data_IF_179984895328
#
_entry.id   IF_179984895328
#
_cell.length_a   1.000
_cell.length_b   1.000
_cell.length_c   1.000
_cell.angle_alpha   90.00
_cell.angle_beta   90.00
_cell.angle_gamma   90.00
#
_symmetry.space_group_name_H-M   'P 1'
#
loop_
_entity.id
_entity.type
_entity.pdbx_description
1 polymer ?
#
# COMPACT_ATOMS: atom_id res chain seq x y z
N UNK A 1 -11.07 22.34 -9.14
CA UNK A 1 -12.14 22.63 -7.95
C UNK A 1 -11.00 23.34 -7.02
N UNK A 2 -11.61 24.59 -6.24
CA UNK A 2 -11.18 25.01 -5.79
C UNK A 2 -10.91 23.70 -4.40
N UNK A 3 -9.71 24.31 -2.97
CA UNK A 3 -9.69 23.27 -2.34
C UNK A 3 -10.90 23.65 -0.90
N UNK A 4 -11.27 24.44 -0.91
CA UNK A 4 -12.66 24.86 0.31
C UNK A 4 -13.85 23.61 -0.77
N UNK A 5 -13.83 23.95 -2.04
CA UNK A 5 -15.03 22.95 -2.58
C UNK A 5 -14.80 21.94 -3.04
N UNK A 6 -13.52 21.30 -3.04
CA UNK A 6 -13.22 19.77 -2.70
C UNK A 6 -13.35 18.97 -1.13
N UNK A 7 -12.86 19.84 -0.30
CA UNK A 7 -13.57 19.55 1.50
C UNK A 7 -14.93 19.46 1.46
N UNK A 8 -15.71 19.82 0.63
CA UNK A 8 -17.27 19.70 0.59
C UNK A 8 -17.50 18.29 0.03
N UNK A 9 -16.52 17.77 -0.80
CA UNK A 9 -17.06 16.80 -2.07
C UNK A 9 -16.75 15.42 -1.23
N UNK A 10 -17.75 14.10 -1.66
CA UNK A 10 -17.68 13.15 -0.76
C UNK A 10 -16.69 12.30 -1.43
N UNK A 11 -16.50 12.78 -2.49
CA UNK A 11 -15.35 11.90 -3.24
C UNK A 11 -13.98 12.37 -2.41
N UNK A 12 -13.64 13.42 -1.94
CA UNK A 12 -12.43 14.04 -1.37
C UNK A 12 -12.05 12.72 -0.50
N UNK A 13 -13.07 12.96 0.69
CA UNK A 13 -13.06 11.80 1.84
C UNK A 13 -12.85 10.56 1.34
N UNK A 14 -13.94 9.41 0.41
CA UNK A 14 -13.32 8.48 0.14
C UNK A 14 -11.96 8.27 -0.76
N UNK A 15 -11.12 9.09 -1.60
CA UNK A 15 -9.92 9.47 -1.84
C UNK A 15 -8.39 9.18 -0.25
N UNK A 16 -9.52 10.17 0.65
CA UNK A 16 -8.88 10.10 1.46
C UNK A 16 -8.58 8.92 2.49
N UNK A 17 -9.84 8.45 3.15
CA UNK A 17 -9.86 7.26 3.73
C UNK A 17 -9.15 6.04 2.66
N UNK A 18 -9.69 5.96 1.45
CA UNK A 18 -8.91 4.64 1.01
C UNK A 18 -7.42 4.73 0.98
N UNK A 19 -6.65 6.26 0.88
CA UNK A 19 -5.29 6.43 0.82
C UNK A 19 -4.77 5.92 2.14
N UNK A 20 -5.65 6.72 3.15
CA UNK A 20 -5.08 6.33 4.78
C UNK A 20 -5.07 4.49 4.95
N UNK A 21 -5.88 4.17 4.63
CA UNK A 21 -5.97 2.36 4.86
C UNK A 21 -5.03 1.76 3.79
N UNK A 22 -5.15 2.09 2.54
CA UNK A 22 -3.52 1.61 2.09
C UNK A 22 -2.37 1.91 2.44
N UNK A 23 -2.09 3.23 3.23
CA UNK A 23 -1.00 3.99 4.04
C UNK A 23 -0.77 3.01 5.08
N UNK A 24 -1.73 2.53 6.01
CA UNK A 24 -1.18 1.60 7.32
C UNK A 24 -0.83 0.53 6.79
N UNK A 25 -1.13 -0.45 5.97
CA UNK A 25 -0.38 -1.06 5.30
C UNK A 25 0.39 -1.29 4.18
N UNK A 26 0.78 -0.81 3.88
CA UNK A 26 1.95 -0.05 2.89
C UNK A 26 3.17 -0.05 4.29
N UNK A 27 2.93 1.12 5.54
CA UNK A 27 3.75 1.37 6.12
C UNK A 27 4.30 0.18 7.16
N UNK A 28 3.29 -0.56 7.42
CA UNK A 28 2.69 -1.94 8.34
C UNK A 28 4.50 -2.85 7.39
N UNK A 29 3.67 -3.56 6.29
CA UNK A 29 5.06 -3.38 5.38
C UNK A 29 6.75 -3.51 5.17
N UNK A 30 6.28 -2.14 4.61
CA UNK A 30 8.15 -0.99 5.31
C UNK A 30 8.58 -1.48 6.32
N UNK A 31 7.67 -1.37 7.95
CA UNK A 31 8.52 -1.69 9.21
C UNK A 31 8.87 -3.08 9.27
N UNK A 32 7.78 -4.25 9.21
CA UNK A 32 7.44 -5.08 9.32
C UNK A 32 8.52 -6.28 8.81
N UNK A 33 8.29 -5.84 7.14
CA UNK A 33 8.54 -6.99 6.04
C UNK A 33 9.99 -7.76 6.94
N UNK A 34 10.98 -6.90 6.91
CA UNK A 34 12.19 -7.62 6.98
C UNK A 34 12.25 -8.22 8.80
N UNK A 35 11.58 -8.26 9.74
CA UNK A 35 11.19 -8.30 10.51
C UNK A 35 11.11 -10.06 10.55
N UNK A 36 9.77 -9.84 9.53
CA UNK A 36 8.92 -11.45 9.52
C UNK A 36 9.68 -11.96 8.79
N UNK A 37 10.75 -11.98 8.04
CA UNK A 37 11.61 -12.45 6.89
C UNK A 37 12.59 -13.52 7.76
N UNK A 38 13.22 -12.23 8.59
CA UNK A 38 14.48 -12.97 9.77
C UNK A 38 13.72 -14.31 10.62
N UNK A 39 12.32 -14.11 10.98
CA UNK A 39 11.71 -15.08 11.66
C UNK A 39 11.97 -17.17 10.62
N UNK A 40 12.12 -16.90 9.82
CA UNK A 40 12.43 -17.88 8.55
C UNK A 40 13.58 -18.04 8.51
N UNK A 41 14.33 -16.78 7.74
CA UNK A 41 15.54 -16.96 7.20
C UNK A 41 16.59 -15.39 7.72
N UNK A 42 17.60 -16.89 8.18
CA UNK A 42 18.79 -15.90 9.33
C UNK A 42 19.98 -15.62 8.11
N UNK A 43 19.57 -15.32 7.33
CA UNK A 43 20.42 -14.54 6.29
C UNK A 43 20.41 -13.43 5.99
N UNK A 44 20.78 -12.17 6.64
CA UNK A 44 20.30 -10.90 6.75
C UNK A 44 20.97 -9.89 4.56
N UNK A 45 21.79 -10.68 4.58
CA UNK A 45 22.44 -10.17 3.58
C UNK A 45 21.25 -10.75 2.21
N UNK A 46 21.08 -11.44 1.85
CA UNK A 46 19.76 -12.43 1.34
C UNK A 46 18.48 -10.98 1.37
N UNK A 47 18.22 -11.15 2.79
CA UNK A 47 16.66 -10.27 3.08
C UNK A 47 17.12 -8.76 2.15
N UNK A 48 18.83 -8.35 2.50
CA UNK A 48 18.95 -6.90 1.79
C UNK A 48 19.24 -6.84 1.09
N UNK A 49 19.41 -8.03 -0.26
CA UNK A 49 19.25 -7.83 -1.94
C UNK A 49 17.87 -8.06 -2.20
N UNK A 50 16.89 -8.79 -1.32
CA UNK A 50 15.55 -8.98 -1.49
C UNK A 50 15.20 -7.55 -1.78
N UNK A 51 15.20 -6.94 -0.61
CA UNK A 51 14.75 -5.31 -0.55
C UNK A 51 15.47 -4.25 -1.63
N UNK A 52 16.85 -4.54 -1.99
CA UNK A 52 17.23 -4.06 -2.78
C UNK A 52 16.55 -4.34 -4.76
N UNK A 53 16.11 -5.60 -4.87
CA UNK A 53 15.14 -5.66 -6.07
C UNK A 53 14.13 -5.11 -6.22
N UNK A 54 13.67 -5.03 -4.59
CA UNK A 54 12.04 -4.53 -4.92
C UNK A 54 12.04 -3.56 -5.23
N UNK A 55 13.10 -2.29 -5.66
CA UNK A 55 13.19 -1.27 -6.13
C UNK A 55 13.00 -0.87 -7.37
N UNK A 56 13.63 -2.15 -8.39
CA UNK A 56 12.95 -2.57 -9.55
C UNK A 56 12.00 -2.81 -10.00
N UNK A 57 10.94 -3.40 -8.55
CA UNK A 57 9.31 -4.12 -9.09
C UNK A 57 8.65 -2.73 -8.88
N UNK A 58 9.17 -2.08 -7.92
CA UNK A 58 8.46 -0.94 -7.44
C UNK A 58 8.64 0.16 -8.78
N UNK A 59 10.02 0.46 -9.35
CA UNK A 59 10.01 1.46 -10.69
C UNK A 59 9.52 0.30 -11.65
N UNK A 60 9.51 0.01 -11.85
CA UNK A 60 8.44 -1.16 -13.09
C UNK A 60 6.94 -1.16 -12.78
N UNK A 61 6.39 -1.12 -11.19
CA UNK A 61 4.91 -1.51 -11.00
C UNK A 61 4.50 -0.26 -11.47
N UNK A 62 4.81 1.09 -11.28
CA UNK A 62 4.41 2.58 -11.20
C UNK A 62 4.29 2.72 -12.84
N UNK A 63 5.23 2.38 -13.31
CA UNK A 63 5.23 2.40 -15.24
C UNK A 63 3.90 1.39 -15.79
N UNK A 64 3.90 0.38 -15.27
CA UNK A 64 2.50 -0.77 -15.44
C UNK A 64 1.39 -0.04 -14.94
N UNK A 65 1.31 0.35 -13.35
CA UNK A 65 0.09 0.33 -13.20
C UNK A 65 -0.35 2.12 -13.60
N UNK A 66 0.73 2.82 -14.22
CA UNK A 66 0.21 4.21 -14.92
C UNK A 66 -0.34 3.69 -16.59
N UNK A 67 0.08 2.86 -16.97
CA UNK A 67 -0.06 2.32 -18.20
C UNK A 67 -1.74 1.40 -18.37
N UNK A 68 -2.05 1.41 -17.11
CA UNK A 68 -3.12 0.67 -16.58
C UNK A 68 -4.20 1.66 -16.38
N UNK A 69 -3.79 2.28 -15.99
CA UNK A 69 -4.64 3.71 -15.41
C UNK A 69 -4.99 4.22 -16.61
N UNK A 70 -4.32 4.90 -17.82
CA UNK A 70 -4.37 4.98 -19.32
C UNK A 70 -5.17 4.82 -20.23
N UNK A 71 -5.40 3.40 -19.33
CA UNK A 71 -6.26 2.45 -20.95
C UNK A 71 -7.78 2.14 -19.85
N UNK A 72 -7.46 2.16 -18.44
CA UNK A 72 -8.79 2.02 -17.62
C UNK A 72 -8.95 3.09 -16.75
N UNK A 73 -10.36 3.04 -16.54
CA UNK A 73 -10.99 4.09 -15.10
C UNK A 73 -10.06 3.85 -13.67
N UNK A 74 -9.82 5.39 -13.62
CA UNK A 74 -9.35 5.41 -11.96
C UNK A 74 -9.88 4.52 -10.61
N UNK A 75 -11.26 4.34 -10.92
CA UNK A 75 -12.66 3.61 -9.82
C UNK A 75 -11.50 2.04 -10.34
N UNK A 76 -11.46 1.40 -11.36
CA UNK A 76 -11.58 -0.10 -11.32
C UNK A 76 -9.74 -0.34 -10.82
N UNK A 77 -8.65 0.95 -11.49
CA UNK A 77 -7.61 0.71 -11.05
C UNK A 77 -7.60 0.49 -9.53
N UNK A 78 -8.16 1.15 -9.04
CA UNK A 78 -7.76 1.06 -7.46
C UNK A 78 -8.02 0.07 -6.36
N UNK A 79 -9.34 -0.17 -7.27
CA UNK A 79 -9.95 -1.34 -7.07
C UNK A 79 -9.41 -2.57 -7.25
N UNK A 80 -8.58 -3.05 -8.41
CA UNK A 80 -7.82 -3.94 -8.84
C UNK A 80 -6.48 -3.75 -7.99
N UNK A 81 -5.53 -3.14 -7.20
CA UNK A 81 -4.63 -2.02 -6.56
C UNK A 81 -5.10 -3.03 -5.10
N UNK A 82 -6.27 -2.68 -4.60
CA UNK A 82 -6.60 -2.84 -3.17
C UNK A 82 -6.82 -4.18 -3.21
N UNK A 83 -7.44 -5.05 -4.41
CA UNK A 83 -7.53 -6.10 -3.97
C UNK A 83 -6.80 -7.32 -4.05
N UNK A 84 -5.37 -6.84 -5.15
CA UNK A 84 -4.88 -7.83 -5.11
C UNK A 84 -4.01 -7.89 -3.97
N UNK A 85 -3.10 -6.04 -3.84
CA UNK A 85 -2.68 -6.10 -2.35
C UNK A 85 -3.53 -6.58 -0.79
N UNK A 86 -4.73 -6.58 -0.74
CA UNK A 86 -5.38 -7.46 0.39
C UNK A 86 -4.73 -8.65 -0.06
N UNK A 87 -4.91 -9.55 -1.22
CA UNK A 87 -4.49 -10.88 -1.01
C UNK A 87 -3.41 -11.46 -0.99
N UNK A 88 -2.53 -10.55 -1.43
CA UNK A 88 -0.79 -10.43 -1.05
C UNK A 88 -0.56 -10.56 0.39
N UNK A 89 -1.27 -9.40 1.24
CA UNK A 89 -1.01 -9.45 2.93
C UNK A 89 -1.50 -10.41 3.46
N UNK A 90 -2.92 -10.89 3.13
CA UNK A 90 -3.61 -12.52 3.48
C UNK A 90 -2.58 -13.51 3.22
N UNK A 91 -2.29 -13.66 2.52
CA UNK A 91 -1.37 -14.90 1.97
C UNK A 91 0.40 -14.54 2.31
N UNK A 92 0.60 -13.74 2.57
CA UNK A 92 1.97 -13.19 3.52
C UNK A 92 2.50 -14.28 4.21
N UNK A 93 1.57 -14.76 5.55
CA UNK A 93 1.69 -15.87 6.49
C UNK A 93 1.90 -17.30 6.02
N UNK A 94 1.69 -17.26 4.71
CA UNK A 94 1.62 -18.54 3.64
C UNK A 94 3.28 -18.77 3.80
N UNK A 95 4.08 -17.82 3.38
CA UNK A 95 5.31 -17.55 2.81
C UNK A 95 6.39 -18.28 3.97
N UNK A 96 6.07 -18.20 5.10
CA UNK A 96 7.00 -18.82 6.46
C UNK A 96 6.72 -20.28 6.12
N UNK A 97 5.92 -21.21 5.02
CA UNK A 97 6.15 -22.74 4.98
C UNK A 97 6.95 -22.66 3.62
N UNK A 98 6.22 -22.01 2.87
CA UNK A 98 7.33 -22.18 1.22
C UNK A 98 8.54 -21.39 1.17
N UNK A 99 9.31 -21.44 2.22
CA UNK A 99 10.77 -20.88 2.43
C UNK A 99 11.06 -20.00 1.59
N UNK A 100 12.91 -19.96 1.62
CA UNK A 100 13.85 -18.79 1.07
C UNK A 100 13.45 -18.45 -0.35
N UNK A 101 12.92 -19.31 -0.98
CA UNK A 101 12.15 -19.06 -2.46
C UNK A 101 10.69 -18.15 -2.42
N UNK A 102 9.75 -18.38 -2.36
CA UNK A 102 8.67 -17.67 -2.11
C UNK A 102 8.21 -16.29 -1.13
N UNK A 103 9.25 -16.25 -0.59
CA UNK A 103 9.02 -15.04 0.56
C UNK A 103 9.70 -13.66 -0.57
N UNK A 104 10.74 -13.80 -1.70
CA UNK A 104 11.05 -12.72 -2.26
C UNK A 104 10.06 -12.02 -3.29
N UNK A 105 9.38 -13.57 -3.73
CA UNK A 105 8.34 -13.28 -4.33
C UNK A 105 7.44 -12.35 -4.15
N UNK A 106 6.85 -12.88 -3.11
CA UNK A 106 5.78 -11.78 -2.60
C UNK A 106 5.95 -10.75 -1.85
N UNK A 107 7.22 -10.51 -1.57
CA UNK A 107 7.75 -8.95 -1.59
C UNK A 107 8.00 -8.12 -2.51
N UNK A 108 8.62 -8.65 -3.65
CA UNK A 108 8.73 -8.18 -4.80
C UNK A 108 7.13 -7.62 -5.81
N UNK A 109 6.15 -8.49 -5.59
CA UNK A 109 4.37 -8.51 -6.04
C UNK A 109 4.12 -7.50 -5.21
N UNK A 110 4.03 -7.01 -3.97
CA UNK A 110 3.79 -5.93 -3.22
C UNK A 110 4.53 -4.75 -3.62
N UNK A 111 5.93 -4.61 -3.32
CA UNK A 111 6.06 -3.28 -4.16
C UNK A 111 5.72 -3.02 -4.92
N UNK A 112 5.63 -3.86 -6.22
CA UNK A 112 4.29 -3.74 -7.52
C UNK A 112 3.40 -2.55 -7.57
N UNK A 113 2.56 -3.64 -6.29
CA UNK A 113 1.24 -2.87 -6.27
C UNK A 113 1.20 -1.60 -5.13
N UNK A 114 2.22 -1.58 -4.26
CA UNK A 114 2.61 -0.91 -3.30
C UNK A 114 2.77 0.53 -4.32
N UNK A 115 3.77 0.75 -5.46
CA UNK A 115 3.89 1.29 -6.27
C UNK A 115 2.67 2.27 -7.18
N UNK A 116 2.16 1.19 -7.56
CA UNK A 116 0.25 1.51 -8.39
C UNK A 116 -0.39 2.36 -7.32
N UNK A 117 -0.38 2.47 -6.13
CA UNK A 117 -0.97 3.08 -5.65
C UNK A 117 -0.91 4.51 -5.34
N UNK A 118 0.34 5.30 -5.39
CA UNK A 118 1.10 6.10 -5.34
C UNK A 118 1.10 6.55 -6.57
N UNK A 119 1.37 5.97 -7.54
CA UNK A 119 1.05 6.94 -9.11
C UNK A 119 -0.89 6.62 -9.66
N UNK A 120 -1.23 6.10 -9.04
CA UNK A 120 -2.82 6.33 -9.78
C UNK A 120 -3.66 7.14 -8.72
N UNK A 121 -3.26 7.50 -7.73
CA UNK A 121 -3.58 8.60 -6.56
C UNK A 121 -3.66 9.66 -7.00
N UNK A 122 -2.52 10.44 -7.38
CA UNK A 122 -2.11 12.16 -8.18
C UNK A 122 -3.23 11.90 -9.62
N UNK A 123 -2.87 11.14 -10.08
CA UNK A 123 -3.87 10.99 -11.74
C UNK A 123 -5.66 10.91 -11.22
N UNK A 124 -6.06 10.08 -10.01
CA UNK A 124 -7.29 10.08 -9.73
C UNK A 124 -7.62 11.67 -9.31
N UNK A 125 -7.10 12.16 -8.06
CA UNK A 125 -7.02 13.38 -7.63
C UNK A 125 -7.05 14.65 -8.63
N UNK A 126 -6.14 14.37 -10.24
CA UNK A 126 -6.55 15.55 -11.06
C UNK A 126 -7.77 15.27 -12.05
N UNK A 127 -7.97 14.26 -12.05
CA UNK A 127 -9.19 13.62 -12.84
C UNK A 127 -10.37 14.03 -12.17
N UNK A 128 -10.60 13.50 -11.04
CA UNK A 128 -11.56 13.70 -10.08
C UNK A 128 -11.80 15.49 -10.33
N UNK A 129 -10.86 16.40 -9.41
CA UNK A 129 -11.02 17.45 -9.15
C UNK A 129 -9.99 18.58 -10.11
N UNK A 130 -9.82 18.24 -11.18
CA UNK A 130 -8.95 19.08 -11.60
C UNK A 130 -7.72 19.33 -11.67
N UNK A 131 -6.92 20.36 -13.00
CA UNK A 131 -5.67 20.34 -12.58
C UNK A 131 -5.41 21.63 -11.96
N UNK A 132 -6.20 22.62 -12.48
CA UNK A 132 -5.84 24.07 -11.92
C UNK A 132 -5.77 24.46 -10.78
N UNK A 133 -5.98 23.20 -9.33
CA UNK A 133 -5.35 23.43 -8.22
C UNK A 133 -4.69 22.30 -7.53
N UNK A 134 -4.37 21.23 -8.28
CA UNK A 134 -4.18 20.51 -8.39
C UNK A 134 -2.95 19.60 -6.92
N UNK A 135 -2.23 19.98 -7.30
CA UNK A 135 -0.99 20.31 -5.94
C UNK A 135 -1.39 20.97 -4.63
N UNK A 136 -2.52 21.55 -4.46
CA UNK A 136 -3.06 21.63 -3.32
C UNK A 136 -3.81 20.51 -3.03
N UNK A 137 -5.01 20.37 -3.72
CA UNK A 137 -5.79 19.52 -3.57
C UNK A 137 -5.41 17.90 -3.60
N UNK A 138 -3.98 17.43 -4.42
CA UNK A 138 -3.66 16.68 -3.83
C UNK A 138 -2.36 16.02 -2.65
N UNK A 139 -2.06 17.31 -2.14
CA UNK A 139 -1.43 17.74 -0.50
C UNK A 139 -2.23 17.54 0.57
N UNK A 140 -3.80 17.54 -0.08
CA UNK A 140 -4.61 17.77 1.06
C UNK A 140 -5.21 16.10 0.96
N UNK A 141 -4.91 15.51 -0.20
CA UNK A 141 -5.19 14.26 0.38
C UNK A 141 -4.14 13.36 0.51
N UNK A 142 -3.25 13.58 0.24
CA UNK A 142 -1.69 12.88 0.95
C UNK A 142 -1.53 13.45 2.20
N UNK A 143 -2.57 14.27 3.12
CA UNK A 143 -2.25 14.32 4.57
C UNK A 143 -2.26 13.37 5.40
N UNK A 144 -2.99 12.15 5.02
CA UNK A 144 -3.78 11.28 5.47
C UNK A 144 -2.24 10.06 5.84
N UNK A 145 -1.05 10.11 4.75
CA UNK A 145 -0.24 9.35 4.67
C UNK A 145 0.85 9.62 6.10
N UNK A 146 0.55 11.21 6.88
CA UNK A 146 1.27 11.40 8.21
C UNK A 146 0.80 10.33 9.29
N UNK A 147 -0.74 10.46 8.85
CA UNK A 147 -1.56 9.74 10.27
C UNK A 147 -0.99 8.01 9.95
N UNK A 148 -1.58 7.56 8.63
CA UNK A 148 -1.16 6.10 8.46
C UNK A 148 0.09 5.63 9.06
N UNK A 149 0.97 6.55 9.28
CA UNK A 149 2.41 5.40 9.81
C UNK A 149 2.02 5.53 11.88
N UNK A 150 1.87 6.54 12.19
CA UNK A 150 1.31 6.59 13.52
C UNK A 150 0.39 5.39 14.16
N UNK A 151 -0.84 5.44 13.38
CA UNK A 151 -1.87 4.53 13.36
C UNK A 151 -1.42 3.43 13.44
N UNK A 152 -0.50 3.16 11.99
CA UNK A 152 0.68 1.70 11.93
C UNK A 152 1.34 1.36 12.87
N UNK A 153 1.96 1.90 13.64
CA UNK A 153 2.65 1.70 15.16
C UNK A 153 1.96 1.30 16.43
N UNK A 154 0.36 2.14 16.23
CA UNK A 154 -0.44 1.60 17.45
C UNK A 154 -1.02 0.56 17.35
N UNK A 155 -1.44 0.29 16.00
CA UNK A 155 -1.75 -1.27 15.90
C UNK A 155 -1.22 -2.18 16.02
N UNK A 156 0.17 -2.12 15.73
CA UNK A 156 1.59 -3.06 15.80
C UNK A 156 1.79 -3.42 17.08
N UNK A 157 1.50 -2.14 17.71
CA UNK A 157 1.99 -2.27 19.34
C UNK A 157 1.29 -3.20 20.36
N UNK A 158 0.07 -2.89 19.83
CA UNK A 158 -0.86 -3.86 20.72
C UNK A 158 -1.27 -5.26 20.00
N UNK A 159 -0.81 -5.11 18.63
CA UNK A 159 -1.35 -6.92 17.83
C UNK A 159 -0.30 -7.51 17.87
N UNK A 160 0.81 -7.21 17.86
CA UNK A 160 2.13 -7.97 17.86
C UNK A 160 2.40 -8.86 18.98
N UNK A 161 1.95 -8.21 20.23
CA UNK A 161 2.37 -9.44 21.50
C UNK A 161 0.82 -10.37 21.43
N UNK A 162 -0.08 -10.21 21.12
CA UNK A 162 -1.03 -11.10 21.15
C UNK A 162 -1.49 -12.19 20.19
N UNK A 163 -1.46 -11.38 19.07
CA UNK A 163 -1.89 -12.28 17.75
C UNK A 163 -0.46 -12.67 16.91
N UNK A 164 0.85 -12.35 16.81
CA UNK A 164 1.77 -12.10 16.28
C UNK A 164 1.58 -12.12 15.26
N UNK A 165 2.68 -12.30 14.04
CA UNK A 165 2.97 -11.62 12.91
C UNK A 165 1.65 -11.64 12.02
N UNK A 166 1.22 -13.22 11.99
CA UNK A 166 -0.25 -13.48 11.31
C UNK A 166 -1.03 -13.08 11.65
N UNK A 167 -1.59 -12.59 12.58
CA UNK A 167 -2.88 -11.80 13.04
C UNK A 167 -2.41 -10.12 12.67
N UNK A 168 -1.15 -10.14 12.68
CA UNK A 168 -1.68 -8.25 12.32
C UNK A 168 -1.50 -8.15 10.91
N UNK A 169 -0.52 -9.32 9.87
CA UNK A 169 -0.80 -9.34 8.41
C UNK A 169 -2.49 -9.61 8.38
N UNK A 170 -3.30 -10.49 8.74
CA UNK A 170 -4.61 -10.47 8.50
C UNK A 170 -5.54 -9.35 8.72
N UNK A 171 -5.25 -8.36 9.98
CA UNK A 171 -5.43 -7.05 10.65
C UNK A 171 -5.62 -6.00 9.02
N UNK A 172 -4.04 -5.96 8.50
CA UNK A 172 -4.48 -5.24 7.53
C UNK A 172 -4.38 -4.96 6.42
N UNK A 173 -4.73 -6.53 6.15
CA UNK A 173 -5.49 -7.23 5.03
C UNK A 173 -6.64 -6.53 4.89
N UNK A 174 -7.64 -7.31 6.28
CA UNK A 174 -9.19 -6.71 6.64
C UNK A 174 -8.62 -4.88 6.37
N UNK A 175 -7.91 -3.75 6.88
CA UNK A 175 -7.78 -2.87 6.81
C UNK A 175 -7.81 -2.21 5.34
N UNK A 176 -7.14 -2.83 4.56
CA UNK A 176 -7.26 -2.77 3.10
C UNK A 176 -8.12 -3.11 2.44
N UNK A 177 -8.77 -4.00 2.70
CA UNK A 177 -10.27 -4.33 1.92
C UNK A 177 -11.22 -3.08 2.54
N UNK A 178 -11.31 -2.61 3.63
CA UNK A 178 -12.45 -1.44 3.91
C UNK A 178 -12.06 -0.28 2.76
N UNK A 179 -10.92 -0.18 2.36
CA UNK A 179 -10.99 0.97 1.24
C UNK A 179 -10.76 0.58 -0.44
N UNK A 180 -12.31 -0.12 -0.49
CA UNK A 180 -13.04 -0.41 -2.03
C UNK A 180 -13.84 0.25 -2.49
#
# INVERSE_FOLDING_TARGET
>A
LTPKKVLRQRTFYVFWFTFLFLGIAISYINAMGKTFGQTFISDDHFLAQIVSFSSLFNAGGRILWGRIMDKTSFRLSMRMLCTIFTVLLATMPLTSYTGKIGYPIWIWLIYLTFSGAYSVMPTGTEKAFGSTHYSSNYGMVFSCQAISGSLMAAVNGLMLDTFGYTGCFLTMAAITSLGK
#
